data_IF_133381497200
#
_entry.id   IF_133381497200
#
_cell.length_a   1.000
_cell.length_b   1.000
_cell.length_c   1.000
_cell.angle_alpha   90.00
_cell.angle_beta   90.00
_cell.angle_gamma   90.00
#
_symmetry.space_group_name_H-M   'P 1'
#
loop_
_entity.id
_entity.type
_entity.pdbx_description
1 polymer ?
#
# COMPACT_ATOMS: atom_id res chain seq x y z
N UNK A 1 -45.19 54.21 -20.64
CA UNK A 1 -45.59 54.66 -22.47
C UNK A 1 -46.61 55.36 -22.63
N UNK A 2 -47.25 56.38 -22.48
CA UNK A 2 -48.72 56.40 -22.74
C UNK A 2 -48.67 57.06 -24.45
N UNK A 3 -49.57 56.48 -25.16
CA UNK A 3 -50.12 56.77 -26.43
C UNK A 3 -51.33 57.32 -26.02
N UNK A 4 -51.44 58.60 -27.19
CA UNK A 4 -52.56 59.68 -27.58
C UNK A 4 -53.12 59.04 -28.20
N UNK A 5 -54.59 58.33 -28.57
CA UNK A 5 -55.29 58.28 -29.50
C UNK A 5 -56.01 59.36 -29.96
N UNK A 6 -56.79 60.24 -31.22
CA UNK A 6 -57.38 61.32 -31.42
C UNK A 6 -58.39 60.10 -32.50
N UNK A 7 -59.81 60.64 -31.46
CA UNK A 7 -60.75 59.69 -32.65
C UNK A 7 -61.25 60.99 -33.36
N UNK A 8 -62.40 60.38 -34.00
CA UNK A 8 -62.77 61.62 -34.98
C UNK A 8 -64.25 62.56 -34.62
N UNK A 9 -64.28 62.13 -33.47
CA UNK A 9 -65.66 62.97 -32.62
C UNK A 9 -64.70 63.66 -31.74
N UNK A 10 -62.94 64.31 -31.49
CA UNK A 10 -62.70 65.07 -30.58
C UNK A 10 -62.49 64.45 -28.99
N UNK A 11 -62.85 63.20 -28.77
CA UNK A 11 -62.63 62.39 -27.39
C UNK A 11 -61.51 62.19 -27.37
N UNK A 12 -60.37 62.74 -26.15
CA UNK A 12 -59.17 61.91 -25.71
C UNK A 12 -58.88 60.56 -25.37
N UNK A 13 -58.35 60.12 -25.65
CA UNK A 13 -58.21 58.33 -24.78
C UNK A 13 -56.65 58.63 -24.52
N UNK A 14 -56.65 58.01 -23.71
CA UNK A 14 -54.90 57.78 -23.03
C UNK A 14 -54.79 56.54 -22.36
N UNK A 15 -54.06 55.52 -23.31
CA UNK A 15 -53.64 54.15 -23.35
C UNK A 15 -52.44 54.29 -22.27
N UNK A 16 -53.04 54.20 -20.86
CA UNK A 16 -51.45 53.22 -20.11
C UNK A 16 -51.09 52.53 -19.80
N UNK A 17 -50.09 51.79 -20.61
CA UNK A 17 -49.70 50.61 -20.30
C UNK A 17 -48.49 50.62 -19.39
N UNK A 18 -48.89 49.88 -18.26
CA UNK A 18 -47.92 49.73 -16.59
C UNK A 18 -46.51 48.60 -17.35
N UNK A 19 -45.69 49.48 -18.01
CA UNK A 19 -44.29 48.82 -18.07
C UNK A 19 -43.68 47.96 -17.11
N UNK A 20 -44.05 48.46 -16.20
CA UNK A 20 -43.40 47.78 -14.74
C UNK A 20 -43.32 46.70 -13.88
N UNK A 21 -44.66 46.08 -14.74
CA UNK A 21 -44.84 44.81 -13.89
C UNK A 21 -44.86 43.56 -14.72
N UNK A 22 -44.40 43.67 -15.89
CA UNK A 22 -44.09 42.59 -17.45
C UNK A 22 -42.17 42.33 -16.85
N UNK A 23 -41.56 43.26 -16.60
CA UNK A 23 -39.93 43.20 -16.27
C UNK A 23 -39.79 42.60 -15.37
N UNK A 24 -40.44 42.80 -14.25
CA UNK A 24 -40.18 42.27 -13.15
C UNK A 24 -40.87 40.45 -12.85
N UNK A 25 -41.68 40.07 -13.69
CA UNK A 25 -42.07 38.55 -13.42
C UNK A 25 -40.93 37.83 -14.68
N UNK A 26 -40.61 38.49 -15.86
CA UNK A 26 -39.27 38.19 -16.53
C UNK A 26 -38.54 38.40 -15.65
N UNK A 27 -37.71 38.53 -15.06
CA UNK A 27 -36.40 39.00 -14.50
C UNK A 27 -36.43 37.82 -13.25
N UNK A 28 -37.64 37.53 -13.02
CA UNK A 28 -37.78 36.30 -11.22
C UNK A 28 -37.31 35.02 -12.03
N UNK A 29 -38.53 34.96 -13.38
CA UNK A 29 -38.63 33.30 -14.21
C UNK A 29 -37.11 33.18 -14.31
N UNK A 30 -36.52 33.95 -14.94
CA UNK A 30 -34.96 33.75 -15.21
C UNK A 30 -33.74 33.59 -14.72
N UNK A 31 -34.27 34.03 -13.06
CA UNK A 31 -33.68 33.70 -11.63
C UNK A 31 -33.98 32.20 -11.59
N UNK A 32 -35.49 31.77 -11.44
CA UNK A 32 -35.59 30.43 -11.02
C UNK A 32 -34.80 29.54 -12.17
N UNK A 33 -34.90 29.94 -13.27
CA UNK A 33 -34.41 29.05 -14.33
C UNK A 33 -33.06 28.75 -14.51
N UNK A 34 -32.51 29.83 -14.13
CA UNK A 34 -30.31 29.40 -13.57
C UNK A 34 -30.36 29.15 -12.14
N UNK A 35 -31.14 29.23 -11.40
CA UNK A 35 -31.06 28.37 -10.05
C UNK A 35 -31.18 26.73 -10.04
N UNK A 36 -32.22 26.31 -10.86
CA UNK A 36 -32.71 25.00 -11.28
C UNK A 36 -31.82 24.30 -12.51
N UNK A 37 -30.90 25.31 -12.66
CA UNK A 37 -29.81 24.85 -14.35
C UNK A 37 -28.37 24.34 -12.75
N UNK A 38 -28.41 25.54 -11.96
CA UNK A 38 -27.20 25.29 -11.31
C UNK A 38 -27.53 24.56 -10.52
N UNK A 39 -28.63 23.67 -10.02
CA UNK A 39 -29.10 22.76 -8.80
C UNK A 39 -28.64 21.75 -9.75
N UNK A 40 -29.03 21.51 -11.46
CA UNK A 40 -29.18 20.43 -11.93
C UNK A 40 -27.69 19.94 -12.34
N UNK A 41 -26.36 20.91 -12.37
CA UNK A 41 -25.55 21.01 -12.90
C UNK A 41 -24.59 20.04 -11.48
N UNK A 42 -25.07 21.27 -10.29
CA UNK A 42 -24.16 20.45 -9.32
C UNK A 42 -24.81 19.10 -9.13
N UNK A 43 -26.16 18.41 -8.87
CA UNK A 43 -26.36 17.44 -8.90
C UNK A 43 -25.23 16.37 -9.53
N UNK A 44 -25.39 16.41 -10.56
CA UNK A 44 -24.73 15.90 -11.93
C UNK A 44 -23.49 15.74 -11.88
N UNK A 45 -22.78 16.89 -11.48
CA UNK A 45 -21.25 16.68 -11.08
C UNK A 45 -20.83 16.13 -9.28
N UNK A 46 -22.04 16.02 -8.74
CA UNK A 46 -21.66 15.32 -7.13
C UNK A 46 -22.04 13.51 -8.02
N UNK A 47 -23.15 13.74 -8.49
CA UNK A 47 -23.53 12.00 -9.20
C UNK A 47 -22.14 11.65 -9.69
N UNK A 48 -21.46 11.75 -11.06
CA UNK A 48 -20.37 11.96 -11.53
C UNK A 48 -19.15 11.58 -10.86
N UNK A 49 -18.81 12.21 -9.43
CA UNK A 49 -17.84 12.09 -8.59
C UNK A 49 -18.05 11.18 -7.80
N UNK A 50 -19.32 10.54 -7.44
CA UNK A 50 -19.54 9.90 -6.08
C UNK A 50 -19.18 8.11 -6.99
N UNK A 51 -20.34 8.59 -8.07
CA UNK A 51 -20.20 6.93 -9.01
C UNK A 51 -18.74 6.82 -9.77
N UNK A 52 -18.15 7.55 -10.30
CA UNK A 52 -16.85 7.01 -11.17
C UNK A 52 -15.70 7.51 -10.41
N UNK A 53 -15.32 9.08 -9.86
CA UNK A 53 -14.24 9.78 -9.42
C UNK A 53 -13.52 9.35 -8.12
N UNK A 54 -14.89 8.53 -7.30
CA UNK A 54 -14.24 8.23 -6.08
C UNK A 54 -14.09 6.91 -5.62
N UNK A 55 -14.75 6.00 -6.68
CA UNK A 55 -14.24 4.49 -7.00
C UNK A 55 -12.83 4.49 -7.84
N UNK A 56 -12.72 5.30 -8.56
CA UNK A 56 -11.54 5.61 -9.24
C UNK A 56 -10.15 5.67 -8.36
N UNK A 57 -10.36 6.48 -8.14
CA UNK A 57 -9.00 7.22 -6.71
C UNK A 57 -9.26 5.95 -6.12
N UNK A 58 -10.14 4.97 -5.19
CA UNK A 58 -9.91 4.33 -4.35
C UNK A 58 -8.95 2.98 -5.08
N UNK A 59 -9.22 2.46 -6.38
CA UNK A 59 -8.53 1.65 -6.85
C UNK A 59 -7.38 1.98 -7.40
N UNK A 60 -6.93 3.17 -7.38
CA UNK A 60 -5.94 3.56 -7.87
C UNK A 60 -4.71 3.40 -6.73
N UNK A 61 -5.45 3.91 -5.15
CA UNK A 61 -4.49 3.96 -4.38
C UNK A 61 -4.24 2.78 -3.76
N UNK A 62 -5.48 1.56 -3.86
CA UNK A 62 -5.45 0.48 -3.92
C UNK A 62 -4.30 -0.61 -4.78
N UNK A 63 -3.92 -0.11 -5.95
CA UNK A 63 -3.27 -0.71 -6.87
C UNK A 63 -1.44 -0.23 -6.40
N UNK A 64 -1.52 1.05 -6.00
CA UNK A 64 -0.26 1.78 -5.38
C UNK A 64 -0.07 0.51 -4.35
N UNK A 65 -0.54 0.78 -3.34
CA UNK A 65 -0.28 -0.16 -2.23
C UNK A 65 0.33 -1.30 -2.59
N UNK A 66 -0.70 -2.57 -3.14
CA UNK A 66 -0.42 -3.92 -3.65
C UNK A 66 1.09 -3.55 -4.63
N UNK A 67 1.38 -2.81 -5.28
CA UNK A 67 2.93 -2.20 -6.33
C UNK A 67 3.86 -2.59 -4.99
N UNK A 68 3.40 -1.73 -3.81
CA UNK A 68 4.47 -1.59 -3.05
C UNK A 68 4.74 -2.71 -1.73
N UNK A 69 3.63 -3.81 -1.75
CA UNK A 69 3.82 -4.88 -1.42
C UNK A 69 3.04 -4.75 0.09
N UNK A 70 2.18 -3.99 -0.01
CA UNK A 70 0.90 -4.16 0.99
C UNK A 70 -0.48 -4.21 0.84
N UNK A 71 -1.06 -4.79 1.66
CA UNK A 71 -2.33 -5.85 1.36
C UNK A 71 -3.20 -4.50 1.94
N UNK A 72 -4.48 -3.88 1.05
CA UNK A 72 -5.18 -2.95 1.11
C UNK A 72 -6.42 -3.81 1.09
N UNK A 73 -7.19 -3.26 1.94
CA UNK A 73 -8.62 -4.06 1.91
C UNK A 73 -9.22 -4.47 0.28
N UNK A 74 -9.93 -5.44 0.38
CA UNK A 74 -10.80 -5.69 -1.19
C UNK A 74 -12.18 -4.36 -1.19
N UNK A 75 -11.64 -4.04 -2.44
CA UNK A 75 -12.14 -2.74 -2.92
C UNK A 75 -13.93 -3.74 -3.01
N UNK A 76 -14.74 -2.43 -2.21
CA UNK A 76 -15.84 -2.51 -2.64
C UNK A 76 -16.72 -2.97 -4.14
N UNK A 77 -17.72 -3.62 -4.22
CA UNK A 77 -18.03 -4.42 -5.19
C UNK A 77 -19.17 -3.79 -5.45
N UNK A 78 -19.77 -2.56 -5.74
CA UNK A 78 -20.79 -1.80 -5.43
C UNK A 78 -21.09 -0.73 -7.09
N UNK A 79 -21.76 -0.41 -7.43
CA UNK A 79 -22.21 0.81 -8.58
C UNK A 79 -22.85 0.13 -9.66
N UNK A 80 -21.68 0.97 -10.65
CA UNK A 80 -21.90 0.82 -12.15
C UNK A 80 -21.75 -0.49 -12.39
N UNK A 81 -22.32 -1.56 -13.40
CA UNK A 81 -21.55 -2.88 -13.42
C UNK A 81 -20.20 -2.61 -14.39
N UNK A 82 -19.86 -1.59 -14.87
CA UNK A 82 -18.20 -1.81 -15.24
C UNK A 82 -17.70 -1.75 -14.33
N UNK A 83 -18.06 -0.68 -12.66
CA UNK A 83 -16.84 -0.15 -11.51
C UNK A 83 -17.04 -1.82 -10.82
N UNK A 84 -18.49 -2.73 -10.77
CA UNK A 84 -18.03 -3.66 -9.72
C UNK A 84 -17.60 -4.39 -10.56
N UNK A 85 -17.07 -4.71 -11.81
CA UNK A 85 -16.81 -5.57 -12.60
C UNK A 85 -15.14 -5.37 -12.32
N UNK A 86 -14.53 -4.10 -12.72
CA UNK A 86 -13.37 -3.64 -12.39
C UNK A 86 -12.94 -4.43 -11.00
N UNK A 87 -13.32 -3.83 -9.93
CA UNK A 87 -13.48 -4.18 -8.61
C UNK A 87 -13.00 -5.22 -8.37
N UNK A 88 -13.84 -6.25 -9.13
CA UNK A 88 -13.64 -7.63 -8.62
C UNK A 88 -12.82 -8.06 -9.51
N UNK A 89 -12.62 -7.92 -10.53
CA UNK A 89 -11.27 -8.52 -11.23
C UNK A 89 -9.59 -8.10 -10.72
N UNK A 90 -9.64 -6.68 -9.86
CA UNK A 90 -8.98 -5.87 -9.22
C UNK A 90 -8.60 -6.76 -7.79
N UNK A 91 -9.69 -7.04 -7.00
CA UNK A 91 -9.62 -8.44 -5.68
C UNK A 91 -9.03 -9.62 -6.33
N UNK A 92 -9.46 -10.37 -7.34
CA UNK A 92 -9.44 -11.66 -7.58
C UNK A 92 -7.55 -11.43 -7.81
N UNK A 93 -7.25 -10.39 -8.63
CA UNK A 93 -5.80 -10.18 -9.16
C UNK A 93 -4.98 -9.76 -8.05
N UNK A 94 -5.75 -9.13 -6.74
CA UNK A 94 -4.83 -8.79 -5.89
C UNK A 94 -4.59 -10.37 -4.99
N UNK A 95 -5.57 -11.14 -4.92
CA UNK A 95 -5.66 -11.92 -4.40
C UNK A 95 -5.05 -13.15 -4.71
N UNK A 96 -4.91 -13.52 -6.40
CA UNK A 96 -4.03 -14.35 -6.63
C UNK A 96 -2.42 -14.06 -6.73
N UNK A 97 -2.12 -12.87 -6.38
CA UNK A 97 -0.45 -12.33 -6.48
C UNK A 97 -0.29 -12.57 -5.21
N UNK A 98 -1.16 -12.46 -3.54
CA UNK A 98 -0.98 -13.00 -2.81
C UNK A 98 -0.60 -14.32 -2.70
N UNK A 99 -1.47 -15.16 -3.45
CA UNK A 99 -1.58 -16.73 -3.53
C UNK A 99 0.15 -16.99 -4.02
N UNK A 100 0.53 -16.46 -5.18
CA UNK A 100 1.56 -16.58 -5.58
C UNK A 100 2.52 -16.41 -4.91
N UNK A 101 2.58 -15.46 -4.09
CA UNK A 101 3.63 -15.13 -2.89
C UNK A 101 4.23 -16.04 -2.32
N UNK A 102 2.93 -16.21 -1.46
CA UNK A 102 2.54 -17.52 -0.39
C UNK A 102 3.22 -18.73 -1.00
N UNK A 103 2.78 -19.42 -2.23
CA UNK A 103 3.46 -20.37 -2.77
C UNK A 103 4.84 -20.52 -3.15
N UNK A 104 4.93 -19.38 -3.52
CA UNK A 104 6.59 -19.31 -3.58
C UNK A 104 7.62 -19.46 -2.23
N UNK A 105 7.08 -18.65 -1.46
CA UNK A 105 7.70 -19.01 -0.46
C UNK A 105 7.72 -20.59 0.74
N UNK A 106 6.53 -21.19 0.57
CA UNK A 106 6.24 -22.28 0.77
C UNK A 106 7.43 -23.20 -0.12
N UNK A 107 7.12 -23.23 -1.63
CA UNK A 107 8.29 -24.15 -1.86
C UNK A 107 9.78 -23.66 -1.74
N UNK A 108 10.36 -22.28 -1.33
CA UNK A 108 11.29 -21.74 -1.39
C UNK A 108 12.00 -22.57 0.27
N UNK A 109 11.25 -22.84 1.13
CA UNK A 109 11.24 -23.17 2.28
C UNK A 109 11.12 -24.91 2.47
N UNK A 110 10.82 -25.46 1.58
CA UNK A 110 10.62 -26.96 1.20
C UNK A 110 12.30 -27.14 0.85
N UNK A 111 12.74 -26.37 -0.33
CA UNK A 111 14.34 -26.31 -1.00
C UNK A 111 15.12 -26.11 0.06
N UNK A 112 15.44 -25.32 0.96
CA UNK A 112 15.87 -25.36 2.07
C UNK A 112 15.88 -26.36 2.94
N UNK A 113 14.82 -26.79 3.49
CA UNK A 113 14.80 -27.95 4.37
C UNK A 113 15.32 -29.27 3.55
N UNK A 114 15.11 -29.36 2.39
CA UNK A 114 15.39 -30.62 1.59
C UNK A 114 17.06 -30.47 1.19
N UNK A 115 17.79 -29.24 1.10
CA UNK A 115 19.10 -29.40 0.73
C UNK A 115 19.82 -29.06 2.55
N UNK A 116 19.27 -28.95 3.48
CA UNK A 116 19.91 -29.26 4.96
C UNK A 116 20.35 -30.24 4.60
N UNK A 117 19.49 -31.64 4.44
CA UNK A 117 19.63 -32.78 5.13
C UNK A 117 20.61 -33.55 4.14
N UNK A 118 21.31 -33.72 3.08
CA UNK A 118 22.07 -34.07 2.30
C UNK A 118 23.81 -33.14 3.41
N UNK A 119 23.80 -32.17 3.47
CA UNK A 119 24.91 -31.11 3.82
C UNK A 119 24.84 -31.76 5.37
N UNK A 120 23.72 -32.17 6.34
CA UNK A 120 23.95 -32.57 7.29
C UNK A 120 24.67 -33.39 7.60
N UNK A 121 24.41 -34.68 6.52
CA UNK A 121 25.27 -36.08 6.15
C UNK A 121 26.49 -35.90 5.47
N UNK A 122 26.75 -35.43 4.92
CA UNK A 122 27.99 -34.86 4.27
C UNK A 122 28.96 -34.21 5.22
N UNK A 123 28.51 -33.71 6.12
CA UNK A 123 28.90 -33.15 7.05
C UNK A 123 29.40 -33.95 8.31
N UNK A 124 28.66 -35.09 8.63
CA UNK A 124 28.82 -35.91 9.24
C UNK A 124 29.86 -37.16 9.03
N UNK A 125 29.74 -37.57 7.45
CA UNK A 125 30.60 -38.17 6.39
C UNK A 125 32.16 -37.75 6.49
N UNK A 126 32.12 -36.11 6.38
CA UNK A 126 33.63 -35.36 6.21
C UNK A 126 34.21 -35.96 7.87
N UNK A 127 33.52 -35.93 8.75
CA UNK A 127 33.66 -36.04 10.33
C UNK A 127 34.37 -37.44 10.69
N UNK A 128 33.38 -38.07 10.19
CA UNK A 128 33.61 -39.78 10.33
C UNK A 128 34.49 -40.14 9.47
N UNK A 129 35.15 -39.70 8.44
CA UNK A 129 35.76 -40.42 7.59
C UNK A 129 36.88 -39.97 6.94
N UNK A 130 37.35 -38.45 7.10
CA UNK A 130 38.24 -38.02 6.75
C UNK A 130 39.62 -38.23 7.89
N UNK A 131 40.86 -38.81 7.64
CA UNK A 131 41.37 -38.97 8.83
C UNK A 131 42.61 -37.32 9.00
N UNK A 132 42.67 -36.56 7.95
CA UNK A 132 43.28 -35.49 8.19
C UNK A 132 42.54 -34.61 8.69
N UNK A 133 43.38 -34.09 9.76
CA UNK A 133 42.17 -32.77 10.27
C UNK A 133 42.08 -31.56 9.09
N UNK A 134 43.51 -31.27 8.56
CA UNK A 134 43.47 -30.29 8.11
C UNK A 134 42.70 -30.34 6.90
N UNK A 135 42.46 -30.90 6.20
CA UNK A 135 41.33 -31.70 4.99
C UNK A 135 40.02 -31.45 5.68
N UNK A 136 39.63 -32.49 6.66
CA UNK A 136 38.41 -32.58 7.21
C UNK A 136 37.94 -30.53 7.44
N UNK A 137 38.40 -30.36 8.38
CA UNK A 137 38.42 -28.67 8.74
C UNK A 137 38.01 -27.93 7.35
N UNK A 138 38.55 -28.36 6.55
CA UNK A 138 38.38 -27.52 4.85
C UNK A 138 36.91 -27.44 4.47
N UNK A 139 36.43 -29.36 4.43
CA UNK A 139 35.08 -29.58 3.87
C UNK A 139 34.35 -29.04 4.80
N UNK A 140 34.23 -29.48 6.28
CA UNK A 140 33.56 -29.09 7.07
C UNK A 140 33.48 -27.41 6.87
N UNK A 141 34.17 -26.21 6.80
CA UNK A 141 34.26 -24.77 6.44
C UNK A 141 33.26 -24.78 5.24
N UNK A 142 33.53 -25.35 4.28
CA UNK A 142 32.92 -25.36 2.80
C UNK A 142 31.65 -25.43 2.68
N UNK A 143 31.07 -26.72 3.77
CA UNK A 143 29.71 -27.39 4.28
C UNK A 143 28.96 -25.62 4.90
N UNK A 144 29.51 -25.21 6.19
CA UNK A 144 29.45 -24.34 7.04
C UNK A 144 28.52 -22.63 5.56
N UNK A 145 29.80 -22.73 4.82
CA UNK A 145 30.01 -21.46 3.85
C UNK A 145 28.50 -21.61 2.60
N UNK A 146 27.91 -23.27 2.83
CA UNK A 146 26.67 -23.68 1.73
C UNK A 146 25.49 -23.19 2.83
N UNK A 147 25.51 -23.31 3.98
CA UNK A 147 24.24 -23.82 4.87
C UNK A 147 24.30 -22.08 4.65
N UNK A 148 25.19 -21.17 5.17
CA UNK A 148 24.86 -19.49 5.39
C UNK A 148 24.57 -19.18 3.89
N UNK A 149 24.92 -19.27 2.66
CA UNK A 149 24.45 -18.89 1.71
C UNK A 149 22.90 -19.39 1.57
N UNK A 150 22.65 -20.35 1.64
CA UNK A 150 21.53 -20.88 1.51
C UNK A 150 20.17 -20.34 2.90
N UNK A 151 20.75 -20.04 3.97
CA UNK A 151 20.42 -19.69 4.71
C UNK A 151 19.84 -17.84 4.51
N UNK A 152 21.19 -17.05 3.83
CA UNK A 152 20.34 -16.02 3.10
C UNK A 152 19.81 -15.56 1.88
N UNK A 153 20.06 -16.94 1.11
CA UNK A 153 18.66 -16.75 0.21
C UNK A 153 17.37 -17.03 0.58
N UNK A 154 17.18 -17.77 2.08
CA UNK A 154 15.85 -17.84 2.01
C UNK A 154 15.56 -16.43 2.66
N UNK A 155 16.18 -16.04 3.17
CA UNK A 155 15.98 -14.48 4.03
C UNK A 155 15.62 -13.53 3.09
N UNK A 156 16.20 -13.43 1.98
CA UNK A 156 16.25 -12.80 0.96
C UNK A 156 14.30 -13.03 0.32
N UNK A 157 14.47 -14.43 -0.02
CA UNK A 157 13.25 -14.66 -0.47
C UNK A 157 11.54 -14.40 0.86
N UNK A 158 12.01 -14.53 2.36
CA UNK A 158 11.09 -14.12 2.92
C UNK A 158 10.72 -12.48 3.26
N UNK A 159 11.97 -11.55 2.65
CA UNK A 159 11.67 -10.40 3.15
C UNK A 159 10.69 -9.44 2.16
N UNK A 160 10.41 -10.34 0.66
CA UNK A 160 9.15 -9.73 -0.39
C UNK A 160 7.66 -10.56 0.29
N UNK A 161 7.87 -11.44 1.57
CA UNK A 161 6.20 -11.30 1.93
C UNK A 161 6.01 -10.06 2.97
N UNK A 162 4.96 -8.94 2.42
CA UNK A 162 4.70 -8.39 3.05
C UNK A 162 4.24 -8.43 4.37
N UNK A 163 5.01 -7.78 5.60
CA UNK A 163 4.69 -7.61 6.68
C UNK A 163 4.39 -6.26 7.00
N UNK A 164 2.95 -6.19 7.39
CA UNK A 164 2.06 -4.99 7.35
C UNK A 164 2.50 -4.17 8.43
N UNK A 165 2.88 -2.99 8.73
CA UNK A 165 3.59 -1.52 9.70
C UNK A 165 2.30 -2.22 10.62
N UNK A 166 3.43 -2.31 11.95
CA UNK A 166 2.33 -1.93 12.76
C UNK A 166 3.20 -1.05 13.57
N UNK A 167 2.24 -0.91 14.61
CA UNK A 167 2.92 0.42 15.90
C UNK A 167 4.14 0.12 16.75
N UNK A 168 5.45 0.29 16.19
CA UNK A 168 6.34 -0.57 17.07
C UNK A 168 7.18 0.81 17.64
N UNK A 169 7.54 -0.27 19.02
CA UNK A 169 8.80 0.83 20.08
C UNK A 169 9.87 0.43 19.55
N UNK A 170 10.41 1.50 18.71
CA UNK A 170 12.15 1.51 18.11
C UNK A 170 13.07 1.24 19.42
N UNK A 171 12.93 1.67 20.20
CA UNK A 171 13.36 1.26 21.52
C UNK A 171 13.91 -0.01 22.16
N UNK A 172 12.48 -0.78 22.15
CA UNK A 172 12.01 -2.09 22.69
C UNK A 172 12.41 -3.33 21.64
N UNK A 173 12.56 -2.82 20.30
CA UNK A 173 13.17 -3.54 19.32
C UNK A 173 14.77 -3.42 19.35
N UNK A 174 15.37 -2.17 19.67
CA UNK A 174 16.73 -2.18 19.44
C UNK A 174 17.12 -3.05 20.89
N UNK A 175 16.60 -2.78 22.39
CA UNK A 175 17.10 -3.71 23.21
C UNK A 175 16.85 -5.54 23.22
N UNK A 176 16.29 -5.68 22.28
CA UNK A 176 15.97 -7.00 21.72
C UNK A 176 16.78 -7.56 20.49
N UNK A 177 17.36 -7.19 20.10
CA UNK A 177 18.91 -7.05 19.08
C UNK A 177 20.13 -7.30 20.08
N UNK A 178 20.36 -5.95 21.02
CA UNK A 178 21.48 -5.74 21.60
C UNK A 178 21.22 -7.30 23.02
N UNK A 179 19.99 -8.01 23.52
CA UNK A 179 20.22 -8.82 24.29
C UNK A 179 20.87 -10.32 23.16
N UNK A 180 19.96 -10.36 22.14
CA UNK A 180 20.99 -11.59 21.23
C UNK A 180 22.50 -11.41 20.67
N UNK A 181 22.59 -10.17 20.82
CA UNK A 181 24.34 -10.17 20.21
C UNK A 181 25.05 -10.33 21.24
N UNK A 182 24.34 -9.61 22.74
CA UNK A 182 25.25 -10.31 23.89
C UNK A 182 25.31 -11.76 24.16
N UNK A 183 23.92 -12.43 24.15
CA UNK A 183 24.26 -14.12 23.87
C UNK A 183 25.81 -14.94 23.43
N UNK A 184 25.95 -14.44 21.90
CA UNK A 184 26.81 -14.74 21.51
C UNK A 184 27.92 -13.94 21.11
N UNK A 185 28.13 -13.07 22.15
CA UNK A 185 29.60 -12.12 23.07
C UNK A 185 29.85 -11.06 22.00
N UNK A 186 28.69 -10.70 21.77
CA UNK A 186 29.05 -9.66 20.94
C UNK A 186 27.70 -8.24 21.33
N UNK A 187 28.48 -7.72 22.30
CA UNK A 187 27.35 -6.55 22.89
C UNK A 187 27.73 -5.15 21.92
N UNK A 188 26.36 -4.52 22.25
CA UNK A 188 26.27 -3.52 21.14
C UNK A 188 26.02 -2.33 22.26
N UNK A 189 26.96 -1.05 21.94
CA UNK A 189 26.84 0.12 22.34
C UNK A 189 25.57 0.78 22.03
N UNK A 190 24.26 0.97 22.10
CA UNK A 190 22.91 1.62 21.79
C UNK A 190 23.06 3.51 22.39
N UNK A 191 23.29 4.49 21.69
CA UNK A 191 22.87 5.52 22.54
C UNK A 191 21.15 6.39 21.76
N UNK A 192 20.40 5.10 22.37
CA UNK A 192 18.70 5.11 22.25
C UNK A 192 18.14 6.68 22.60
N UNK A 193 17.66 7.50 22.22
CA UNK A 193 17.34 8.65 22.70
C UNK A 193 15.72 7.67 22.57
N UNK A 194 14.57 8.86 23.20
CA UNK A 194 13.03 8.48 23.73
C UNK A 194 12.43 8.51 21.87
N UNK A 195 11.91 7.77 21.49
CA UNK A 195 11.48 7.99 20.12
C UNK A 195 10.08 7.51 20.22
N UNK A 196 9.01 8.04 19.08
CA UNK A 196 7.84 8.06 19.11
C UNK A 196 7.57 6.86 18.99
N UNK A 197 6.10 5.66 19.00
CA UNK A 197 6.01 4.76 18.29
C UNK A 197 5.88 4.79 16.97
N UNK A 198 7.01 4.12 15.97
CA UNK A 198 6.74 4.90 14.26
C UNK A 198 5.73 3.19 13.48
N UNK A 199 4.81 3.54 12.94
CA UNK A 199 4.62 2.16 11.89
C UNK A 199 5.56 1.81 11.25
N UNK A 200 6.15 0.60 11.52
CA UNK A 200 7.32 -0.24 10.90
C UNK A 200 7.19 -1.27 11.00
N UNK A 201 7.60 -2.37 10.27
CA UNK A 201 8.03 -3.83 9.68
C UNK A 201 9.40 -4.13 10.80
N UNK A 202 8.71 -4.67 12.00
CA UNK A 202 9.56 -5.05 12.84
C UNK A 202 10.35 -6.10 12.33
N UNK A 203 9.36 -7.44 11.94
CA UNK A 203 10.49 -8.76 11.48
C UNK A 203 11.89 -8.06 10.56
N UNK A 204 11.11 -7.43 9.33
CA UNK A 204 12.12 -6.46 8.48
C UNK A 204 13.09 -5.85 8.87
N UNK A 205 12.85 -4.87 9.78
CA UNK A 205 14.18 -3.91 10.68
C UNK A 205 14.75 -4.78 11.40
N UNK A 206 14.09 -5.62 11.94
CA UNK A 206 15.46 -6.49 12.84
C UNK A 206 16.05 -7.11 12.05
N UNK A 207 15.71 -7.86 11.14
CA UNK A 207 16.47 -8.25 10.25
C UNK A 207 17.61 -7.57 9.41
N UNK A 208 17.26 -6.18 8.70
CA UNK A 208 17.93 -5.54 8.35
C UNK A 208 19.39 -4.85 9.49
N UNK A 209 18.70 -4.61 10.68
CA UNK A 209 19.83 -4.60 11.45
C UNK A 209 21.11 -5.45 11.74
N UNK A 210 20.58 -6.49 11.87
CA UNK A 210 21.59 -8.23 12.52
C UNK A 210 22.16 -8.10 10.88
N UNK A 211 21.43 -8.00 9.76
CA UNK A 211 22.78 -7.97 8.89
C UNK A 211 23.70 -6.83 8.44
N UNK A 212 23.21 -5.76 8.72
CA UNK A 212 24.33 -4.76 9.07
C UNK A 212 25.55 -4.72 10.30
N UNK A 213 24.71 -5.72 11.63
CA UNK A 213 26.01 -5.74 12.73
C UNK A 213 27.18 -7.12 12.57
N UNK A 214 26.07 -7.88 11.40
CA UNK A 214 27.34 -8.89 10.96
C UNK A 214 28.35 -8.86 10.28
N UNK A 215 27.58 -7.57 8.98
CA UNK A 215 28.89 -7.27 8.02
C UNK A 215 29.54 -6.04 8.71
N UNK A 216 29.52 -5.14 10.03
CA UNK A 216 30.58 -4.88 10.69
C UNK A 216 30.96 -5.82 11.44
N UNK A 217 30.70 -6.56 12.18
CA UNK A 217 31.76 -7.71 13.06
C UNK A 217 32.68 -8.69 11.75
N UNK A 218 32.56 -8.88 10.45
CA UNK A 218 33.24 -9.42 9.53
C UNK A 218 33.73 -8.17 8.89
N UNK A 219 33.49 -7.36 8.73
CA UNK A 219 34.20 -6.41 7.79
C UNK A 219 34.90 -4.84 8.45
N UNK A 220 34.78 -4.78 9.84
CA UNK A 220 34.64 -3.62 10.53
C UNK A 220 35.81 -3.54 11.58
N UNK A 221 36.74 -4.38 11.27
CA UNK A 221 37.72 -4.70 12.40
C UNK A 221 38.80 -3.87 11.58
#
# INVERSE_FOLDING_TARGET
>A
VSFRLEDRDDDEYWLILPRERAMRSIAGQWLLWGLLALALALAVAWLIASRISRPLKAMAFSAEAVGRGLRPDPLPESGAEEMRRLASAFNTMAADLESHEKDRSEVLAGISHDLRTPLTRLRLEAEMSIADDAARQGVVTDIEQMEAVIAQFMDYARTNLGEDPVATDLAALLTGVDERQRQIGRPLNFAIAALPTLPLRPRALTRAIGNLIDNAWKYGG
#
